data_IF_532459794595
#
_entry.id   IF_532459794595
#
_cell.length_a   1.000
_cell.length_b   1.000
_cell.length_c   1.000
_cell.angle_alpha   90.00
_cell.angle_beta   90.00
_cell.angle_gamma   90.00
#
_symmetry.space_group_name_H-M   'P 1'
#
loop_
_entity.id
_entity.type
_entity.pdbx_description
1 polymer ?
#
# COMPACT_ATOMS: atom_id res chain seq x y z
N UNK A 1 -14.15 31.60 -33.40
CA UNK A 1 -13.06 30.12 -34.63
C UNK A 1 -12.84 29.22 -33.06
N UNK A 2 -12.61 29.51 -32.13
CA UNK A 2 -12.95 28.60 -30.96
C UNK A 2 -14.34 27.71 -30.33
N UNK A 3 -15.30 27.97 -31.25
CA UNK A 3 -16.54 27.25 -31.11
C UNK A 3 -16.88 26.35 -31.67
N UNK A 4 -16.12 25.87 -32.82
CA UNK A 4 -16.40 24.84 -33.80
C UNK A 4 -15.64 23.80 -33.70
N UNK A 5 -14.18 23.50 -33.24
CA UNK A 5 -13.78 22.57 -33.19
C UNK A 5 -13.60 21.64 -32.09
N UNK A 6 -14.20 21.87 -31.24
CA UNK A 6 -14.81 21.00 -30.17
C UNK A 6 -15.86 19.80 -29.73
N UNK A 7 -16.48 19.90 -31.23
CA UNK A 7 -18.00 18.88 -30.90
C UNK A 7 -17.47 17.69 -31.35
N UNK A 8 -16.04 16.82 -31.37
CA UNK A 8 -16.33 15.54 -31.03
C UNK A 8 -17.12 15.43 -30.20
N UNK A 9 -18.43 15.00 -30.03
CA UNK A 9 -18.95 14.16 -29.38
C UNK A 9 -17.74 12.59 -29.10
N UNK A 10 -17.42 12.44 -28.15
CA UNK A 10 -16.64 11.58 -27.39
C UNK A 10 -17.85 10.80 -27.44
N UNK A 11 -18.04 9.90 -27.82
CA UNK A 11 -19.09 8.78 -28.14
C UNK A 11 -18.35 7.57 -27.12
N UNK A 12 -19.12 7.61 -25.71
CA UNK A 12 -18.86 6.79 -24.47
C UNK A 12 -18.82 5.64 -24.47
N UNK A 13 -17.28 5.97 -25.24
CA UNK A 13 -16.78 4.37 -24.81
C UNK A 13 -17.64 3.74 -23.69
N UNK A 14 -18.52 2.80 -23.86
CA UNK A 14 -19.14 2.11 -21.95
C UNK A 14 -17.18 1.96 -21.56
N UNK A 15 -17.20 2.17 -20.99
CA UNK A 15 -15.53 2.56 -20.29
C UNK A 15 -15.60 0.37 -19.99
N UNK A 16 -14.74 0.13 -19.91
CA UNK A 16 -14.45 -1.38 -19.48
C UNK A 16 -13.81 -1.96 -18.18
N UNK A 17 -13.95 -0.45 -17.51
CA UNK A 17 -14.16 -0.46 -15.69
C UNK A 17 -15.52 -0.10 -15.08
N UNK A 18 -16.44 -0.66 -14.41
CA UNK A 18 -17.53 -0.64 -13.93
C UNK A 18 -17.37 0.61 -13.35
N UNK A 19 -18.59 1.51 -13.82
CA UNK A 19 -18.98 2.87 -13.05
C UNK A 19 -20.17 3.08 -13.06
N UNK A 20 -20.79 3.52 -12.15
CA UNK A 20 -21.77 4.48 -11.39
C UNK A 20 -22.23 5.73 -11.15
N UNK A 21 -23.22 6.47 -10.77
CA UNK A 21 -22.80 7.67 -10.57
C UNK A 21 -22.28 7.72 -8.91
N UNK A 22 -21.08 8.91 -9.00
CA UNK A 22 -20.78 8.98 -8.23
C UNK A 22 -21.30 9.72 -6.78
N UNK A 23 -21.05 8.82 -5.39
CA UNK A 23 -22.19 9.55 -4.30
C UNK A 23 -20.85 9.58 -3.12
N UNK A 24 -20.52 10.70 -3.08
CA UNK A 24 -19.80 11.53 -1.69
C UNK A 24 -19.79 10.58 -0.59
N UNK A 25 -18.69 10.27 0.21
CA UNK A 25 -18.57 9.49 1.58
C UNK A 25 -19.72 10.16 2.41
N UNK A 26 -20.04 9.56 3.58
CA UNK A 26 -20.33 9.62 4.72
C UNK A 26 -20.09 10.36 5.54
N UNK A 27 -18.85 10.74 5.94
CA UNK A 27 -18.05 11.27 6.58
C UNK A 27 -16.85 12.27 5.55
N UNK A 28 -16.95 13.13 6.82
CA UNK A 28 -16.36 13.92 5.98
C UNK A 28 -14.77 13.97 6.05
N UNK A 29 -14.15 13.93 4.51
CA UNK A 29 -12.32 13.85 4.09
C UNK A 29 -11.72 14.30 5.58
N UNK A 30 -11.71 15.12 6.21
CA UNK A 30 -10.84 15.98 6.64
C UNK A 30 -10.88 15.76 8.38
N UNK A 31 -11.58 14.11 8.61
CA UNK A 31 -11.36 13.79 9.67
C UNK A 31 -10.51 12.68 9.83
N UNK A 32 -10.11 12.70 8.87
CA UNK A 32 -8.85 11.48 8.23
C UNK A 32 -7.33 12.42 8.93
N UNK A 33 -7.71 13.80 9.61
CA UNK A 33 -6.53 14.23 10.47
C UNK A 33 -6.78 14.06 11.42
N UNK A 34 -7.49 13.27 12.52
CA UNK A 34 -7.99 13.08 13.83
C UNK A 34 -7.81 11.57 13.77
N UNK A 35 -7.98 10.88 12.77
CA UNK A 35 -7.81 9.44 12.99
C UNK A 35 -6.41 9.26 12.80
N UNK A 36 -5.25 9.62 12.16
CA UNK A 36 -3.62 9.35 12.52
C UNK A 36 -3.06 10.46 13.78
N UNK A 37 -2.78 9.14 14.33
CA UNK A 37 -1.75 9.54 15.43
C UNK A 37 -0.76 10.19 15.01
N UNK A 38 -0.35 11.21 15.62
CA UNK A 38 1.43 11.60 15.41
C UNK A 38 2.48 10.52 15.60
N UNK A 39 1.89 9.62 16.65
CA UNK A 39 2.84 8.85 16.89
C UNK A 39 2.73 7.87 15.85
N UNK A 40 3.78 7.27 15.34
CA UNK A 40 3.19 6.39 14.14
C UNK A 40 3.31 4.87 14.61
N UNK A 41 3.33 4.80 16.08
CA UNK A 41 3.77 3.55 16.30
C UNK A 41 2.11 3.17 17.07
N UNK A 42 0.87 4.19 17.58
CA UNK A 42 -0.15 4.04 17.39
C UNK A 42 -1.02 3.49 16.56
N UNK A 43 -1.56 2.15 16.59
CA UNK A 43 -2.35 1.67 15.52
C UNK A 43 -3.77 2.42 15.70
N UNK A 44 -4.56 2.57 13.91
CA UNK A 44 -5.81 2.92 13.94
C UNK A 44 -6.70 2.38 13.00
N UNK A 45 -8.07 1.78 13.18
CA UNK A 45 -8.82 1.53 12.42
C UNK A 45 -8.78 1.83 10.74
N UNK A 46 -7.93 1.16 9.82
CA UNK A 46 -8.53 1.34 8.88
C UNK A 46 -9.11 1.76 7.87
N UNK A 47 -10.35 0.77 8.49
CA UNK A 47 -11.40 1.11 7.87
C UNK A 47 -12.29 2.40 7.76
N UNK A 48 -11.81 2.93 9.25
CA UNK A 48 -12.19 4.55 9.35
C UNK A 48 -11.56 5.30 8.15
N UNK A 49 -10.23 4.70 7.23
CA UNK A 49 -9.47 5.80 6.35
C UNK A 49 -10.52 5.38 5.02
N UNK A 50 -10.90 4.14 5.08
CA UNK A 50 -12.03 3.43 4.00
C UNK A 50 -13.35 3.97 3.73
N UNK A 51 -13.55 4.89 4.89
CA UNK A 51 -14.90 4.78 5.17
C UNK A 51 -15.08 6.55 4.72
N UNK A 52 -13.68 7.21 4.72
CA UNK A 52 -13.59 8.51 4.04
C UNK A 52 -13.47 8.71 2.85
N UNK A 53 -12.65 7.75 2.18
CA UNK A 53 -12.77 7.87 1.02
C UNK A 53 -13.31 7.10 -0.22
N UNK A 54 -14.30 6.46 0.05
CA UNK A 54 -15.20 5.50 -0.95
C UNK A 54 -16.33 6.32 -0.62
N UNK A 55 -17.36 5.76 -1.72
CA UNK A 55 -18.47 5.95 -2.32
C UNK A 55 -19.77 5.90 -1.23
N UNK A 56 -20.56 6.46 -0.29
CA UNK A 56 -21.64 6.46 0.34
C UNK A 56 -21.03 5.61 1.83
N UNK A 57 -19.50 5.76 1.92
CA UNK A 57 -18.35 5.20 2.73
C UNK A 57 -19.17 3.69 2.75
N UNK A 58 -19.60 3.19 1.59
CA UNK A 58 -19.93 1.83 1.66
C UNK A 58 -18.86 0.83 1.41
N UNK A 59 -18.76 -0.42 2.05
CA UNK A 59 -17.58 -1.02 1.84
C UNK A 59 -18.19 -2.91 2.07
N UNK A 60 -17.48 -3.49 0.73
CA UNK A 60 -18.04 -4.97 0.74
C UNK A 60 -16.93 -5.58 1.34
N UNK A 61 -16.68 -6.28 2.48
CA UNK A 61 -15.39 -6.58 3.00
C UNK A 61 -15.56 -8.30 1.98
N UNK A 62 -14.24 -8.58 1.76
CA UNK A 62 -14.01 -9.98 1.70
C UNK A 62 -12.96 -10.69 2.37
N UNK A 63 -13.65 -12.03 2.82
CA UNK A 63 -13.00 -12.70 4.04
C UNK A 63 -12.87 -11.37 5.19
N UNK A 64 -14.06 -11.26 6.05
CA UNK A 64 -14.15 -10.06 7.19
C UNK A 64 -13.32 -11.05 8.03
N UNK A 65 -13.32 -12.59 8.74
CA UNK A 65 -13.22 -13.12 9.80
C UNK A 65 -11.85 -13.55 9.59
N UNK A 66 -11.12 -13.62 8.30
CA UNK A 66 -9.88 -14.42 7.95
C UNK A 66 -8.85 -13.35 7.52
N UNK A 67 -7.76 -13.95 8.20
CA UNK A 67 -6.57 -12.82 7.84
C UNK A 67 -6.50 -11.22 7.88
N UNK A 68 -7.17 -10.70 9.42
CA UNK A 68 -7.64 -9.58 9.67
C UNK A 68 -6.46 -8.21 10.05
N UNK A 69 -5.52 -8.41 9.86
CA UNK A 69 -4.54 -7.69 9.43
C UNK A 69 -4.30 -7.40 8.06
N UNK A 70 -5.05 -7.61 7.17
CA UNK A 70 -5.01 -7.13 5.87
C UNK A 70 -6.50 -7.05 5.78
N UNK A 71 -7.08 -5.97 5.12
CA UNK A 71 -8.87 -5.60 5.06
C UNK A 71 -8.37 -5.52 3.41
N UNK A 72 -9.83 -6.63 2.70
CA UNK A 72 -9.80 -7.02 1.53
C UNK A 72 -11.22 -6.34 1.48
N UNK A 73 -11.67 -5.60 0.55
CA UNK A 73 -12.59 -5.80 -0.02
C UNK A 73 -13.28 -4.91 -1.53
N UNK A 74 -14.12 -4.90 -1.76
CA UNK A 74 -14.85 -3.79 -2.99
C UNK A 74 -15.55 -2.79 -2.29
N UNK A 75 -15.46 -1.52 -2.78
CA UNK A 75 -15.72 0.04 -2.74
C UNK A 75 -15.78 0.79 -4.41
N UNK A 76 -16.49 1.61 -4.16
CA UNK A 76 -16.21 2.84 -5.63
C UNK A 76 -15.58 3.94 -4.68
N UNK A 77 -14.96 4.57 -5.71
CA UNK A 77 -14.69 6.05 -6.17
C UNK A 77 -14.69 6.92 -6.60
N UNK A 78 -15.73 7.80 -6.81
CA UNK A 78 -16.27 8.66 -7.75
C UNK A 78 -16.94 7.68 -9.25
N UNK A 79 -17.71 7.03 -8.31
CA UNK A 79 -18.46 5.90 -9.19
C UNK A 79 -17.50 4.46 -9.51
N UNK A 80 -16.64 4.67 -9.81
CA UNK A 80 -15.40 3.23 -10.33
C UNK A 80 -15.35 2.29 -9.47
N UNK A 81 -15.53 1.18 -9.65
CA UNK A 81 -15.47 -0.25 -9.08
C UNK A 81 -13.94 0.13 -9.15
N UNK A 82 -13.46 -0.57 -7.50
CA UNK A 82 -12.53 -0.40 -6.72
C UNK A 82 -12.14 -1.90 -6.09
N UNK A 83 -11.24 -2.43 -5.81
CA UNK A 83 -10.70 -3.73 -5.28
C UNK A 83 -9.57 -2.98 -4.09
N UNK A 84 -10.37 -2.45 -3.16
CA UNK A 84 -9.63 -2.34 -1.71
C UNK A 84 -8.23 -3.62 -1.27
N UNK A 85 -7.17 -2.72 -0.87
CA UNK A 85 -6.58 -3.59 -0.64
C UNK A 85 -5.77 -2.96 0.99
N UNK A 86 -5.47 -3.14 2.11
CA UNK A 86 -5.40 -2.37 3.75
C UNK A 86 -4.86 -2.80 4.59
N UNK A 87 -3.24 -2.74 4.56
CA UNK A 87 -3.23 -3.17 5.91
C UNK A 87 -3.89 -2.41 7.15
N UNK A 88 -4.05 -3.44 8.33
CA UNK A 88 -4.01 -3.20 9.99
C UNK A 88 -3.47 -3.84 10.63
N UNK A 89 -1.81 -3.74 10.24
CA UNK A 89 -0.66 -4.24 11.22
C UNK A 89 0.28 -5.27 10.08
N UNK A 90 0.92 -5.83 10.91
CA UNK A 90 1.69 -7.04 10.60
C UNK A 90 0.83 -7.88 9.69
N UNK A 91 1.87 -8.32 8.46
CA UNK A 91 1.03 -9.73 7.60
C UNK A 91 1.46 -10.37 7.79
N UNK A 92 0.12 -11.47 7.94
CA UNK A 92 0.50 -13.10 8.56
C UNK A 92 0.04 -13.73 7.08
N UNK A 93 0.47 -15.16 6.79
CA UNK A 93 0.17 -16.08 6.12
C UNK A 93 -1.41 -16.32 5.68
N UNK A 94 -2.50 -16.35 6.77
CA UNK A 94 -3.61 -15.59 6.03
C UNK A 94 -4.06 -14.76 5.68
N UNK A 95 -3.82 -13.51 6.16
CA UNK A 95 -3.66 -12.15 5.45
C UNK A 95 -2.95 -12.46 4.14
N UNK A 96 -1.71 -12.73 3.43
CA UNK A 96 -0.69 -12.94 2.28
C UNK A 96 -1.84 -13.88 1.80
N UNK A 97 -2.58 -15.05 2.05
CA UNK A 97 -3.26 -16.26 1.55
C UNK A 97 -4.84 -14.81 1.10
N UNK A 98 -5.37 -14.03 1.99
CA UNK A 98 -6.42 -13.41 1.70
C UNK A 98 -6.53 -12.34 0.34
N UNK A 99 -5.00 -11.71 0.21
CA UNK A 99 -4.71 -10.48 -0.72
C UNK A 99 -4.22 -11.37 -2.07
N UNK A 100 -3.98 -12.50 -1.49
CA UNK A 100 -3.37 -13.05 -2.83
C UNK A 100 -4.99 -13.55 -3.98
N UNK A 101 -5.88 -14.19 -2.91
CA UNK A 101 -7.27 -14.58 -3.87
C UNK A 101 -8.11 -13.54 -4.02
N UNK A 102 -8.01 -12.61 -3.04
CA UNK A 102 -8.70 -11.23 -3.55
C UNK A 102 -7.81 -10.44 -4.87
N UNK A 103 -6.76 -10.59 -4.93
CA UNK A 103 -6.40 -9.80 -6.47
C UNK A 103 -6.84 -10.88 -7.49
N UNK A 104 -6.45 -12.20 -7.60
CA UNK A 104 -7.08 -12.54 -8.61
C UNK A 104 -8.37 -12.34 -8.81
N UNK A 105 -9.48 -12.67 -7.84
CA UNK A 105 -11.16 -11.58 -7.97
C UNK A 105 -11.05 -10.90 -9.10
N UNK A 106 -10.08 -9.48 -8.28
CA UNK A 106 -10.29 -8.32 -8.83
C UNK A 106 -9.78 -8.50 -10.39
N UNK A 107 -8.35 -8.90 -10.49
CA UNK A 107 -7.73 -9.40 -12.06
C UNK A 107 -9.02 -10.48 -13.32
N UNK A 108 -9.83 -10.97 -12.67
CA UNK A 108 -10.95 -12.05 -13.17
C UNK A 108 -12.04 -10.84 -13.78
N UNK A 109 -12.42 -9.86 -12.55
CA UNK A 109 -13.46 -9.13 -12.44
C UNK A 109 -12.87 -7.58 -13.46
N UNK A 110 -11.76 -7.49 -13.81
CA UNK A 110 -10.93 -6.47 -14.25
C UNK A 110 -11.56 -5.15 -13.31
N UNK A 111 -11.00 -5.28 -12.00
CA UNK A 111 -11.51 -4.38 -11.36
C UNK A 111 -10.09 -3.50 -11.06
N UNK A 112 -10.04 -2.51 -11.07
CA UNK A 112 -8.69 -2.08 -10.27
C UNK A 112 -8.30 -1.80 -9.22
N UNK A 113 -7.32 -2.01 -8.65
CA UNK A 113 -6.74 -2.42 -7.27
C UNK A 113 -6.18 -1.15 -6.78
N UNK A 114 -6.04 -0.54 -5.30
CA UNK A 114 -5.93 0.36 -4.06
C UNK A 114 -5.49 -0.44 -3.28
N UNK A 115 -4.07 -0.03 -3.53
CA UNK A 115 -3.55 -0.88 -1.72
C UNK A 115 -2.98 0.57 -1.00
N UNK A 116 -3.51 0.15 0.13
CA UNK A 116 -3.15 1.33 1.62
C UNK A 116 -2.17 0.67 2.49
N UNK A 117 -1.11 1.19 2.06
CA UNK A 117 0.44 0.55 2.77
C UNK A 117 0.46 1.34 3.84
N UNK A 118 0.24 0.50 5.02
CA UNK A 118 0.31 0.83 6.68
C UNK A 118 0.82 -0.39 7.08
N UNK A 119 2.13 -1.28 7.10
CA UNK A 119 2.88 -2.17 7.15
C UNK A 119 4.18 -1.79 7.72
N UNK A 120 5.18 -2.62 8.75
CA UNK A 120 5.73 -3.03 9.41
C UNK A 120 6.49 -4.26 8.50
N UNK A 121 5.92 -5.01 8.02
CA UNK A 121 6.44 -5.77 7.24
C UNK A 121 5.41 -7.46 7.41
N UNK A 122 6.14 -8.33 7.37
CA UNK A 122 5.35 -9.41 7.52
C UNK A 122 5.80 -10.26 8.88
N UNK A 123 4.64 -11.30 9.67
CA UNK A 123 5.28 -11.79 11.02
C UNK A 123 6.67 -12.63 10.79
N UNK A 124 7.66 -12.46 11.84
CA UNK A 124 8.97 -13.25 12.02
C UNK A 124 8.85 -14.27 13.01
N UNK A 125 9.67 -15.62 12.92
CA UNK A 125 9.49 -16.55 14.20
C UNK A 125 9.60 -17.82 13.25
N UNK A 126 10.01 -18.67 14.20
CA UNK A 126 10.66 -20.22 14.10
C UNK A 126 8.84 -20.93 13.64
N UNK A 127 7.93 -20.30 14.08
CA UNK A 127 6.28 -20.95 14.20
C UNK A 127 5.80 -20.54 12.39
N UNK A 128 5.72 -19.27 12.40
CA UNK A 128 5.38 -18.57 11.19
C UNK A 128 6.44 -18.84 9.82
N UNK A 129 7.64 -19.00 9.98
CA UNK A 129 8.83 -19.99 8.73
C UNK A 129 8.31 -21.47 8.69
N UNK A 130 7.91 -21.93 9.84
CA UNK A 130 7.77 -23.34 9.75
C UNK A 130 6.27 -23.42 8.58
N UNK A 131 5.67 -22.47 9.60
CA UNK A 131 4.03 -22.69 8.62
C UNK A 131 3.95 -21.94 7.14
N UNK A 132 4.92 -21.41 6.93
CA UNK A 132 5.29 -20.98 5.48
C UNK A 132 5.23 -19.80 4.87
N UNK A 133 4.77 -18.75 5.88
CA UNK A 133 4.95 -18.01 5.93
C UNK A 133 6.09 -17.06 4.25
N UNK A 134 7.26 -17.46 4.27
CA UNK A 134 7.48 -16.81 3.13
C UNK A 134 7.26 -17.59 1.84
N UNK A 135 6.62 -18.42 1.77
CA UNK A 135 5.81 -19.23 0.61
C UNK A 135 4.43 -18.06 0.28
N UNK A 136 3.69 -18.05 1.50
CA UNK A 136 2.14 -17.63 1.37
C UNK A 136 2.77 -16.09 1.12
N UNK A 137 3.44 -15.52 1.39
CA UNK A 137 3.69 -13.93 1.30
C UNK A 137 4.05 -14.08 -1.16
N UNK A 138 5.00 -14.59 -1.33
CA UNK A 138 5.07 -14.90 -2.25
C UNK A 138 4.33 -15.29 -2.86
N UNK A 139 3.46 -16.07 -2.73
CA UNK A 139 2.22 -16.12 -3.50
C UNK A 139 1.44 -14.50 -3.50
N UNK A 140 0.99 -13.82 -3.21
CA UNK A 140 0.79 -12.56 -2.81
C UNK A 140 1.36 -11.53 -3.59
N UNK A 141 2.79 -11.70 -3.66
CA UNK A 141 3.72 -11.02 -4.67
C UNK A 141 3.73 -11.69 -5.63
N UNK A 142 3.84 -12.50 -6.17
CA UNK A 142 3.35 -13.06 -7.33
C UNK A 142 1.83 -12.35 -8.02
N UNK A 143 0.73 -12.55 -7.04
CA UNK A 143 -0.43 -12.18 -7.62
C UNK A 143 -0.46 -10.30 -8.45
N UNK A 144 0.33 -9.38 -7.49
CA UNK A 144 0.53 -8.44 -7.45
C UNK A 144 1.50 -7.63 -8.50
N UNK A 145 2.68 -8.40 -8.83
CA UNK A 145 3.40 -8.42 -9.78
C UNK A 145 2.33 -8.82 -11.55
N UNK A 146 1.73 -9.95 -11.62
CA UNK A 146 1.29 -9.94 -12.89
C UNK A 146 -0.02 -9.93 -12.88
N UNK A 147 -1.09 -8.85 -11.51
CA UNK A 147 -1.86 -7.89 -12.18
C UNK A 147 -2.21 -7.28 -12.91
N UNK A 148 -2.92 -7.59 -13.63
CA UNK A 148 -2.75 -6.65 -14.92
C UNK A 148 -3.83 -5.58 -15.03
N UNK A 149 -4.78 -5.88 -14.07
CA UNK A 149 -5.63 -4.50 -13.90
C UNK A 149 -4.67 -3.01 -13.17
N UNK A 150 -5.00 -1.71 -13.24
CA UNK A 150 -4.43 -0.95 -12.85
C UNK A 150 -4.49 -1.15 -11.54
N UNK A 151 -3.06 -0.39 -11.02
CA UNK A 151 -2.97 -0.94 -9.24
C UNK A 151 -2.36 1.00 -8.87
N UNK A 152 -3.08 1.09 -7.89
CA UNK A 152 -2.83 2.22 -7.31
C UNK A 152 -2.25 1.97 -5.87
N UNK A 153 -1.59 2.97 -5.38
CA UNK A 153 -0.95 3.04 -4.13
C UNK A 153 -0.74 4.15 -3.13
N UNK A 154 -1.01 4.39 -1.91
CA UNK A 154 -0.93 5.59 -1.14
C UNK A 154 -0.46 4.78 0.13
N UNK A 155 0.93 5.14 0.55
CA UNK A 155 1.56 5.50 1.63
C UNK A 155 0.68 5.96 2.88
N UNK A 156 -0.11 5.61 3.14
CA UNK A 156 -0.67 6.37 4.22
C UNK A 156 -0.64 6.14 5.76
N UNK A 157 1.03 5.20 5.81
CA UNK A 157 1.76 4.81 7.60
C UNK A 157 2.84 4.53 6.72
N UNK A 158 3.67 3.47 7.75
CA UNK A 158 4.63 2.08 7.59
C UNK A 158 4.68 1.90 6.17
N UNK A 159 5.79 1.86 5.48
CA UNK A 159 6.23 0.91 4.08
C UNK A 159 7.75 0.27 4.29
N UNK A 160 7.87 -0.19 5.09
CA UNK A 160 9.02 -1.34 5.46
C UNK A 160 8.78 -2.69 4.67
N UNK A 161 10.50 -3.11 4.24
CA UNK A 161 10.91 -4.35 3.66
C UNK A 161 9.92 -5.20 2.59
N UNK A 162 9.57 -6.29 3.02
CA UNK A 162 9.18 -7.41 2.19
C UNK A 162 7.18 -6.65 2.24
N UNK A 163 6.78 -6.05 3.16
CA UNK A 163 5.37 -5.46 3.33
C UNK A 163 5.50 -4.47 2.43
N UNK A 164 6.51 -3.41 1.65
CA UNK A 164 6.51 -2.73 0.71
C UNK A 164 6.25 -3.76 -0.64
N UNK A 165 6.56 -4.96 -0.76
CA UNK A 165 6.33 -5.80 -1.87
C UNK A 165 5.29 -6.43 -2.50
N UNK A 166 4.21 -7.08 -1.20
CA UNK A 166 3.22 -7.33 -0.75
C UNK A 166 2.12 -6.33 -1.51
N UNK A 167 2.36 -5.12 -0.86
CA UNK A 167 0.98 -4.04 -0.66
C UNK A 167 1.48 -3.29 -2.43
N UNK A 168 2.41 -3.70 -3.46
CA UNK A 168 2.37 -2.84 -4.33
C UNK A 168 3.18 -1.86 -4.48
N UNK A 169 4.64 -1.68 -3.79
CA UNK A 169 5.60 -0.55 -3.44
C UNK A 169 5.45 -0.53 -5.11
N UNK A 170 6.65 0.80 -5.51
CA UNK A 170 7.46 1.41 -6.46
C UNK A 170 7.83 0.16 -7.38
N UNK A 171 8.71 -1.05 -6.99
CA UNK A 171 8.93 -1.99 -7.83
C UNK A 171 8.26 -3.04 -8.21
N UNK A 172 6.81 -3.08 -8.44
CA UNK A 172 5.77 -3.87 -8.80
C UNK A 172 5.08 -2.37 -9.91
N UNK A 173 5.49 -1.14 -10.08
CA UNK A 173 4.73 -0.46 -11.17
C UNK A 173 3.47 -0.15 -11.10
N UNK A 174 2.42 0.44 -9.88
CA UNK A 174 1.67 0.78 -9.91
C UNK A 174 1.54 1.89 -10.88
N UNK A 175 0.41 2.58 -11.42
CA UNK A 175 0.22 3.44 -12.06
C UNK A 175 0.37 4.72 -11.80
N UNK A 176 0.19 4.69 -10.06
CA UNK A 176 0.35 6.06 -9.07
C UNK A 176 0.80 5.33 -8.07
N UNK A 177 2.09 6.09 -7.64
CA UNK A 177 2.09 5.25 -5.81
C UNK A 177 1.96 7.04 -5.35
N UNK A 178 1.06 7.23 -4.46
CA UNK A 178 1.11 8.50 -3.21
C UNK A 178 1.76 8.36 -2.18
N UNK A 179 2.50 9.49 -1.23
CA UNK A 179 2.65 8.99 -0.20
C UNK A 179 1.83 10.42 0.70
N UNK A 180 1.36 9.81 1.90
CA UNK A 180 0.96 10.77 2.54
C UNK A 180 2.39 11.75 3.96
N UNK A 181 2.29 12.80 3.82
CA UNK A 181 3.16 13.35 4.98
C UNK A 181 3.65 12.41 6.12
N UNK A 182 2.53 11.83 6.68
CA UNK A 182 3.30 11.19 7.81
C UNK A 182 3.75 9.74 7.64
N UNK A 183 3.81 9.44 6.25
CA UNK A 183 4.31 8.37 5.55
C UNK A 183 5.44 8.07 6.16
N UNK A 184 6.31 6.90 6.01
CA UNK A 184 7.80 6.43 6.06
C UNK A 184 7.75 5.27 5.52
N UNK A 185 9.14 5.11 4.73
CA UNK A 185 9.32 4.36 4.10
C UNK A 185 11.02 3.91 4.14
N UNK A 186 11.49 2.45 4.68
CA UNK A 186 12.76 1.90 4.78
C UNK A 186 12.73 0.43 4.51
N UNK A 187 14.06 -0.05 4.25
CA UNK A 187 14.23 -1.43 4.42
C UNK A 187 13.86 -1.91 5.70
N UNK A 188 13.47 -1.34 6.90
CA UNK A 188 12.95 -2.40 8.36
C UNK A 188 12.64 -0.69 8.89
N UNK A 189 11.90 -1.06 10.16
CA UNK A 189 11.88 -0.02 11.04
C UNK A 189 13.15 0.91 11.80
N UNK A 190 13.06 1.75 11.61
CA UNK A 190 14.51 2.61 12.41
C UNK A 190 15.14 1.90 13.79
N UNK A 191 13.72 1.47 14.65
CA UNK A 191 14.14 0.62 16.18
C UNK A 191 14.55 -0.77 15.40
N UNK A 192 13.69 -1.31 14.64
CA UNK A 192 14.49 -2.71 14.36
C UNK A 192 16.00 -2.59 13.71
N UNK A 193 16.40 -1.66 13.11
CA UNK A 193 17.51 -1.10 12.62
C UNK A 193 18.26 -1.20 13.13
N UNK A 194 18.02 -0.06 14.13
CA UNK A 194 18.95 -0.01 15.74
C UNK A 194 19.43 -1.49 16.33
N UNK A 195 18.64 -2.48 16.18
CA UNK A 195 19.41 -3.82 16.55
C UNK A 195 19.91 -4.55 16.24
N UNK A 196 19.02 -4.70 15.03
CA UNK A 196 20.12 -5.99 14.01
C UNK A 196 21.23 -5.76 13.70
N UNK A 197 21.46 -3.88 12.96
CA UNK A 197 22.80 -3.46 12.00
C UNK A 197 23.68 -2.98 13.76
N UNK A 198 23.75 -3.09 15.30
CA UNK A 198 24.26 -3.04 15.97
C UNK A 198 25.13 -4.06 16.55
N UNK A 199 23.77 -5.55 16.14
CA UNK A 199 24.40 -6.87 16.63
C UNK A 199 25.45 -7.23 15.44
N UNK A 200 24.75 -7.03 14.23
CA UNK A 200 25.72 -7.32 13.33
C UNK A 200 27.38 -6.61 13.18
N UNK A 201 27.56 -5.23 13.72
CA UNK A 201 28.55 -4.62 13.94
C UNK A 201 29.42 -5.22 14.78
N UNK A 202 29.27 -5.49 16.24
CA UNK A 202 29.46 -5.74 17.36
C UNK A 202 30.23 -7.87 16.80
N UNK A 203 29.43 -8.13 15.95
CA UNK A 203 29.70 -9.65 15.85
C UNK A 203 30.84 -9.86 15.02
N UNK A 204 31.21 -8.91 13.94
CA UNK A 204 32.28 -8.23 13.03
C UNK A 204 33.43 -7.94 13.60
N UNK A 205 33.18 -7.75 14.77
CA UNK A 205 34.30 -6.82 15.83
C UNK A 205 35.09 -7.88 16.68
N UNK A 206 35.42 -9.16 16.27
CA UNK A 206 35.42 -10.29 17.27
C UNK A 206 37.42 -9.90 17.46
N UNK A 207 37.26 -9.48 18.96
CA UNK A 207 38.15 -9.30 20.02
C UNK A 207 38.34 -7.61 20.31
N UNK A 208 37.57 -6.63 19.97
CA UNK A 208 37.55 -5.35 20.75
C UNK A 208 36.40 -5.12 21.74
N UNK A 209 36.96 -5.29 23.30
CA UNK A 209 36.10 -4.91 24.25
C UNK A 209 35.49 -3.23 23.67
N UNK A 210 34.45 -3.67 23.02
CA UNK A 210 33.73 -2.36 22.45
C UNK A 210 32.46 -1.54 23.68
N UNK A 211 32.81 -0.36 24.22
CA UNK A 211 32.34 -0.13 24.97
C UNK A 211 30.79 0.62 25.11
N UNK A 212 29.56 1.01 26.24
CA UNK A 212 28.88 1.04 26.13
C UNK A 212 28.85 2.29 25.35
N UNK A 213 29.84 3.56 25.48
CA UNK A 213 29.20 4.54 24.92
C UNK A 213 29.91 4.14 23.26
N UNK A 214 30.79 3.31 22.91
CA UNK A 214 30.54 3.31 21.35
C UNK A 214 29.24 2.46 20.53
N UNK A 215 28.65 1.52 22.01
CA UNK A 215 27.20 1.02 21.28
C UNK A 215 25.99 2.17 21.06
N UNK A 216 26.18 2.91 21.93
CA UNK A 216 25.37 4.12 22.03
C UNK A 216 25.13 5.20 20.76
N UNK A 217 26.35 5.45 20.33
CA UNK A 217 27.16 6.01 19.55
C UNK A 217 26.75 5.91 17.97
N UNK A 218 26.54 3.88 17.93
CA UNK A 218 26.25 3.17 16.67
C UNK A 218 24.77 3.29 17.00
N UNK A 219 23.58 3.14 17.62
CA UNK A 219 23.05 3.13 18.21
C UNK A 219 21.80 4.34 17.16
N UNK A 220 22.71 5.54 17.93
CA UNK A 220 21.97 6.85 17.85
C UNK A 220 22.70 7.28 16.14
N UNK A 221 23.59 6.71 15.37
CA UNK A 221 24.11 7.06 14.38
C UNK A 221 23.26 6.28 13.24
N UNK A 222 22.62 5.30 13.58
CA UNK A 222 21.68 4.34 12.57
C UNK A 222 20.12 4.64 13.27
N UNK A 223 20.02 5.10 14.06
CA UNK A 223 18.59 6.33 14.22
C UNK A 223 18.38 7.35 13.27
N UNK A 224 19.66 7.94 13.26
CA UNK A 224 19.28 8.91 12.57
C UNK A 224 19.65 9.28 11.38
N UNK A 225 20.18 7.39 10.69
CA UNK A 225 20.23 7.75 9.08
C UNK A 225 18.65 7.04 8.79
N UNK A 226 17.83 6.61 9.53
CA UNK A 226 16.84 5.83 9.06
C UNK A 226 15.75 7.21 8.98
N UNK A 227 15.89 8.01 10.50
CA UNK A 227 14.99 9.54 10.36
C UNK A 227 15.43 10.04 9.45
N UNK A 228 16.23 10.48 8.53
CA UNK A 228 16.77 10.75 7.78
C UNK A 228 16.26 10.49 5.91
N UNK A 229 16.50 9.13 6.38
CA UNK A 229 16.29 8.50 4.52
C UNK A 229 14.79 7.89 4.43
N UNK A 230 14.03 7.30 5.97
CA UNK A 230 12.57 7.37 5.84
C UNK A 230 11.85 8.19 5.66
N UNK A 231 11.99 9.91 5.91
CA UNK A 231 11.48 10.56 5.69
C UNK A 231 10.50 10.90 4.12
N UNK A 232 9.54 11.32 4.27
CA UNK A 232 8.33 10.92 2.71
C UNK A 232 9.37 12.25 1.96
N UNK A 233 9.96 13.59 2.32
CA UNK A 233 10.68 14.07 1.42
C UNK A 233 11.64 13.84 1.03
N UNK A 234 12.47 12.73 1.65
CA UNK A 234 13.76 12.29 1.35
C UNK A 234 13.17 10.73 -0.02
N UNK A 235 12.42 10.86 0.47
CA UNK A 235 11.21 9.74 -0.55
C UNK A 235 10.62 10.26 -2.00
N UNK A 236 10.31 11.41 -2.01
CA UNK A 236 9.45 12.24 -3.16
C UNK A 236 10.68 13.24 -3.96
N UNK A 237 11.97 13.45 -3.37
CA UNK A 237 12.53 14.22 -4.08
C UNK A 237 13.94 12.71 -4.78
N UNK A 238 13.81 11.79 -5.02
CA UNK A 238 14.01 10.41 -5.90
C UNK A 238 13.23 9.72 -6.40
N UNK A 239 11.76 10.02 -6.43
CA UNK A 239 10.78 9.45 -7.37
C UNK A 239 10.46 8.14 -6.79
N UNK A 240 10.68 7.99 -5.22
CA UNK A 240 10.15 7.03 -5.03
C UNK A 240 8.55 6.37 -5.26
N UNK A 241 7.57 7.17 -5.38
CA UNK A 241 6.63 8.14 -5.32
C UNK A 241 6.17 9.10 -6.38
N UNK A 242 5.13 9.15 -7.03
CA UNK A 242 5.06 10.26 -7.83
C UNK A 242 4.23 11.80 -6.96
N UNK A 243 4.09 11.91 -5.64
CA UNK A 243 4.32 13.29 -4.70
C UNK A 243 3.34 12.88 -3.80
N UNK A 244 3.92 13.88 -2.63
CA UNK A 244 3.08 13.96 -1.67
C UNK A 244 2.01 14.55 -2.02
N UNK A 245 0.59 14.18 -1.47
CA UNK A 245 -0.98 14.70 -1.43
C UNK A 245 -1.03 14.73 0.02
N UNK A 246 -1.78 16.04 0.05
CA UNK A 246 -3.07 15.89 1.54
C UNK A 246 -3.76 14.53 1.54
N UNK A 247 -3.78 14.31 2.83
CA UNK A 247 -4.67 12.86 3.50
C UNK A 247 -5.79 13.46 3.01
N UNK A 248 -6.57 14.82 2.94
CA UNK A 248 -8.02 14.47 2.71
C UNK A 248 -8.68 15.03 0.99
N UNK A 249 -7.46 14.88 0.17
CA UNK A 249 -7.35 15.15 -1.37
C UNK A 249 -6.80 13.58 -1.70
N UNK A 250 -6.83 12.68 -1.11
CA UNK A 250 -6.61 11.12 -1.64
C UNK A 250 -7.63 11.08 -2.37
N UNK A 251 -9.00 10.94 -2.19
CA UNK A 251 -10.08 10.72 -2.93
C UNK A 251 -10.07 11.10 -4.19
N UNK A 252 -10.24 12.27 -4.11
CA UNK A 252 -9.82 13.35 -5.94
C UNK A 252 -9.22 12.88 -6.82
N UNK A 253 -7.65 12.65 -6.29
CA UNK A 253 -6.40 12.20 -6.75
C UNK A 253 -6.51 10.73 -7.09
N UNK A 254 -7.35 9.82 -6.32
CA UNK A 254 -7.84 8.94 -6.86
C UNK A 254 -8.60 8.45 -7.98
N UNK A 255 -9.44 9.74 -7.95
CA UNK A 255 -10.78 9.68 -8.81
C UNK A 255 -9.98 9.93 -10.01
N UNK A 256 -9.44 11.34 -10.52
CA UNK A 256 -8.31 11.33 -11.49
C UNK A 256 -7.66 10.47 -11.93
N UNK A 257 -6.78 9.38 -11.44
CA UNK A 257 -6.45 8.83 -11.49
C UNK A 257 -7.19 7.40 -12.52
N UNK A 258 -8.11 7.22 -11.53
CA UNK A 258 -9.41 5.90 -12.33
C UNK A 258 -9.97 7.02 -13.58
N UNK A 259 -10.32 7.70 -13.49
CA UNK A 259 -10.61 8.64 -14.69
C UNK A 259 -9.66 8.13 -16.01
N UNK A 260 -8.51 8.18 -15.54
CA UNK A 260 -7.08 8.08 -16.60
C UNK A 260 -7.16 6.61 -16.73
N UNK A 261 -6.92 5.76 -16.37
CA UNK A 261 -7.28 4.47 -16.72
C UNK A 261 -8.62 4.18 -17.20
N UNK A 262 -9.57 4.82 -16.93
CA UNK A 262 -10.73 4.53 -17.73
C UNK A 262 -11.01 4.96 -19.11
N UNK A 263 -9.67 5.66 -19.30
CA UNK A 263 -10.01 6.24 -21.12
C UNK A 263 -8.88 5.23 -21.71
N UNK A 264 -8.15 4.53 -20.97
CA UNK A 264 -7.12 3.42 -21.87
C UNK A 264 -8.12 1.89 -22.44
N UNK A 265 -7.35 1.50 -23.47
CA UNK A 265 -8.18 0.06 -23.40
C UNK A 265 -7.70 -0.88 -22.00
N UNK A 266 -8.67 -1.94 -22.14
CA UNK A 266 -8.76 -2.92 -21.03
C UNK A 266 -7.06 -4.15 -21.47
N UNK A 267 -6.96 -4.01 -19.93
CA UNK A 267 -5.29 -4.57 -20.47
C UNK A 267 -5.43 -5.92 -20.49
N UNK A 268 -4.62 -6.78 -21.66
CA UNK A 268 -4.69 -7.81 -21.76
C UNK A 268 -4.73 -8.97 -20.80
N UNK A 269 -5.38 -10.36 -20.60
CA UNK A 269 -5.51 -10.97 -19.71
C UNK A 269 -3.79 -11.25 -19.02
N UNK A 270 -3.48 -11.53 -18.28
CA UNK A 270 -2.20 -11.80 -17.01
C UNK A 270 -1.55 -13.25 -17.66
N UNK A 271 -0.35 -13.24 -17.61
CA UNK A 271 0.38 -14.44 -17.99
C UNK A 271 -0.69 -15.60 -17.06
N UNK A 272 -0.87 -16.85 -17.65
CA UNK A 272 -1.02 -17.54 -16.12
C UNK A 272 0.13 -17.78 -15.20
N UNK A 273 -0.14 -18.22 -14.10
CA UNK A 273 0.45 -17.65 -12.64
C UNK A 273 0.78 -19.22 -12.22
N UNK A 274 2.51 -19.77 -11.56
CA UNK A 274 3.00 -20.88 -11.20
C UNK A 274 2.52 -20.06 -9.50
N UNK A 275 1.93 -20.56 -8.91
CA UNK A 275 2.09 -20.32 -7.05
C UNK A 275 2.92 -21.72 -6.58
N UNK A 276 3.89 -20.92 -6.02
CA UNK A 276 4.22 -22.41 -4.47
C UNK A 276 3.08 -22.07 -3.73
N UNK A 277 2.48 -23.68 -3.97
CA UNK A 277 1.25 -24.35 -3.12
C UNK A 277 1.92 -24.50 -1.60
#
# INVERSE_FOLDING_TARGET
LCLATNQRRIQAAAGWIDRTEPEGPAHDPTEIYGIISADDRVPFDTLEIVARLVDGSKFSPFKPEWGESIICGFARIWGYLVGVIANQGIIFSEAALKATHFIELCEQRRVPLLFLQNTSGYMVGRDSEAGGIAKNGAKMVAAVANATVPKYTVLIGGSYGAGNYGMCGRGFNPRFLFAWPNSRIATMSAETAQTVLVDIRLAGMRGTDTTEEEIAAMRTEVAAQYETQSDPYYATSRLWDDGLIDPADTRDVLGLCLALAARQDAPAAGPGLVYRM
#
